data_IF_941569808305
#
_entry.id   IF_941569808305
#
_cell.length_a   1.000
_cell.length_b   1.000
_cell.length_c   1.000
_cell.angle_alpha   90.00
_cell.angle_beta   90.00
_cell.angle_gamma   90.00
#
_symmetry.space_group_name_H-M   'P 1'
#
loop_
_entity.id
_entity.type
_entity.pdbx_description
1 polymer ?
#
# COMPACT_ATOMS: atom_id res chain seq x y z
N UNK A 1 9.26 4.03 -17.98
CA UNK A 1 10.27 5.35 -17.04
C UNK A 1 9.30 4.69 -15.79
N UNK A 2 9.77 5.64 -14.77
CA UNK A 2 8.89 5.62 -13.09
C UNK A 2 8.02 6.78 -13.79
N UNK A 3 6.83 6.88 -12.91
CA UNK A 3 5.85 8.01 -12.69
C UNK A 3 5.37 8.07 -11.56
N UNK A 4 5.90 9.40 -10.84
CA UNK A 4 6.19 9.83 -9.16
C UNK A 4 4.50 10.62 -9.60
N UNK A 5 4.07 10.46 -8.16
CA UNK A 5 2.23 11.06 -7.91
C UNK A 5 2.43 11.18 -6.26
N UNK A 6 1.72 12.23 -5.78
CA UNK A 6 0.34 11.96 -4.99
C UNK A 6 -0.27 10.61 -4.59
N UNK A 7 -0.25 9.78 -3.84
CA UNK A 7 -1.48 8.43 -4.14
C UNK A 7 -2.57 9.35 -3.64
N UNK A 8 -2.44 9.77 -2.53
CA UNK A 8 -3.51 10.81 -1.56
C UNK A 8 -4.10 11.60 -2.34
N UNK A 9 -5.66 12.22 -2.50
CA UNK A 9 -6.14 13.47 -2.90
C UNK A 9 -5.81 14.54 -2.09
N UNK A 10 -5.42 15.40 -2.93
CA UNK A 10 -5.01 16.63 -2.01
C UNK A 10 -5.72 17.12 -1.37
N UNK A 11 -6.14 17.25 -0.24
CA UNK A 11 -6.94 18.40 0.39
C UNK A 11 -6.74 19.73 0.38
N UNK A 12 -8.18 20.43 0.89
CA UNK A 12 -8.09 21.63 0.99
C UNK A 12 -7.11 22.26 1.78
N UNK A 13 -6.24 23.32 1.00
CA UNK A 13 -5.39 23.86 1.85
C UNK A 13 -3.57 23.12 1.37
N UNK A 14 -3.72 22.11 0.25
CA UNK A 14 -2.99 21.40 0.37
C UNK A 14 -2.25 20.54 1.27
N UNK A 15 -1.24 19.51 1.24
CA UNK A 15 -0.71 18.65 1.84
C UNK A 15 0.00 19.14 2.96
N UNK A 16 -0.31 18.49 4.42
CA UNK A 16 0.40 18.84 5.66
C UNK A 16 1.52 18.62 5.34
N UNK A 17 2.64 17.46 4.55
CA UNK A 17 3.44 17.24 4.62
C UNK A 17 3.64 16.13 3.87
N UNK A 18 5.05 15.61 2.92
CA UNK A 18 5.16 14.13 2.15
C UNK A 18 4.32 13.46 2.73
N UNK A 19 4.69 12.89 4.07
CA UNK A 19 3.90 11.82 4.36
C UNK A 19 2.08 11.84 3.96
N UNK A 20 1.92 12.42 4.40
CA UNK A 20 0.22 13.10 4.24
C UNK A 20 -0.28 13.28 3.02
N UNK A 21 0.60 13.48 1.43
CA UNK A 21 0.43 12.88 0.17
C UNK A 21 0.71 11.70 -0.23
N UNK A 22 1.92 10.59 0.73
CA UNK A 22 1.81 9.46 0.61
C UNK A 22 2.38 9.20 -1.42
N UNK A 23 3.34 9.73 -1.17
CA UNK A 23 4.03 10.10 -2.77
C UNK A 23 4.60 8.53 -3.30
N UNK A 24 3.90 8.07 -4.37
CA UNK A 24 4.20 6.60 -4.82
C UNK A 24 4.98 6.93 -6.68
N UNK A 25 6.09 6.20 -6.52
CA UNK A 25 6.76 6.04 -8.05
C UNK A 25 6.33 5.11 -8.63
N UNK A 26 6.20 4.52 -9.67
CA UNK A 26 5.43 3.37 -10.25
C UNK A 26 5.80 3.31 -11.72
N UNK A 27 5.88 2.12 -11.95
CA UNK A 27 6.74 1.76 -13.49
C UNK A 27 5.34 2.07 -13.94
N UNK A 28 5.06 1.06 -15.63
CA UNK A 28 3.81 1.44 -16.16
C UNK A 28 2.72 0.27 -16.02
N UNK A 29 3.16 -0.64 -15.44
CA UNK A 29 2.51 -2.10 -14.70
C UNK A 29 2.10 -1.53 -12.99
N UNK A 30 2.48 -0.12 -12.42
CA UNK A 30 1.88 -0.43 -11.53
C UNK A 30 0.95 0.77 -11.48
N UNK A 31 1.34 1.71 -12.01
CA UNK A 31 0.35 2.59 -12.68
C UNK A 31 -1.05 2.03 -13.17
N UNK A 32 -1.40 1.15 -14.00
CA UNK A 32 -2.13 0.26 -14.27
C UNK A 32 -2.70 -0.23 -12.96
N UNK A 33 -2.37 -0.80 -12.06
CA UNK A 33 -2.51 -1.27 -10.53
C UNK A 33 -2.96 -0.87 -10.06
N UNK A 34 -2.65 0.84 -9.74
CA UNK A 34 -3.08 1.65 -9.33
C UNK A 34 -4.32 2.62 -9.92
N UNK A 35 -4.44 2.72 -11.14
CA UNK A 35 -5.72 3.13 -11.81
C UNK A 35 -6.73 2.55 -11.26
N UNK A 36 -6.61 1.08 -11.75
CA UNK A 36 -7.82 0.22 -11.20
C UNK A 36 -8.06 0.36 -9.79
N UNK A 37 -7.05 -0.10 -8.75
CA UNK A 37 -7.80 0.27 -7.47
C UNK A 37 -8.14 1.22 -7.58
N UNK A 38 -7.84 2.66 -7.74
CA UNK A 38 -8.60 3.67 -7.35
C UNK A 38 -10.02 3.89 -7.98
N UNK A 39 -10.28 3.45 -8.98
CA UNK A 39 -11.38 3.11 -9.71
C UNK A 39 -12.25 1.91 -9.34
N UNK A 40 -11.79 1.14 -8.52
CA UNK A 40 -12.57 -0.16 -8.36
C UNK A 40 -12.90 -1.47 -8.90
N UNK A 41 -11.68 -0.92 -10.29
CA UNK A 41 -12.32 -1.94 -11.24
C UNK A 41 -10.72 -3.15 -10.98
N UNK A 42 -10.80 -4.66 -11.91
CA UNK A 42 -9.35 -5.31 -11.50
C UNK A 42 -8.64 -4.71 -12.19
N UNK A 43 -7.40 -5.25 -11.56
CA UNK A 43 -6.35 -4.39 -12.44
C UNK A 43 -5.85 -5.23 -13.51
N UNK A 44 -5.41 -4.35 -14.62
CA UNK A 44 -4.97 -5.97 -15.78
C UNK A 44 -3.13 -5.10 -16.64
N UNK A 45 -2.79 -6.19 -16.39
CA UNK A 45 -1.12 -5.48 -16.49
C UNK A 45 -0.95 -6.85 -17.06
N UNK A 46 0.55 -5.97 -18.46
CA UNK A 46 0.84 -7.09 -18.91
C UNK A 46 1.95 -7.84 -18.24
N UNK A 47 2.94 -7.32 -16.86
CA UNK A 47 3.65 -8.15 -16.56
C UNK A 47 3.16 -7.50 -14.92
N UNK A 48 4.38 -7.76 -13.95
CA UNK A 48 4.50 -7.55 -12.63
C UNK A 48 4.79 -5.73 -12.72
N UNK A 49 4.36 -5.23 -11.73
CA UNK A 49 5.07 -3.91 -11.33
C UNK A 49 5.50 -3.58 -10.06
N UNK A 50 5.89 -2.54 -10.67
CA UNK A 50 7.08 -2.37 -8.88
C UNK A 50 6.79 -0.49 -8.45
N UNK A 51 6.25 0.07 -7.52
CA UNK A 51 5.72 1.26 -6.66
C UNK A 51 6.96 1.27 -5.50
N UNK A 52 7.68 2.27 -5.36
CA UNK A 52 8.40 2.92 -4.43
C UNK A 52 7.03 4.18 -3.56
N UNK A 53 7.20 3.68 -2.17
CA UNK A 53 6.52 4.65 -1.45
C UNK A 53 7.47 4.97 -0.09
N UNK A 54 8.25 5.80 -0.81
CA UNK A 54 9.68 5.80 0.37
C UNK A 54 9.27 7.12 1.85
N UNK A 55 7.94 7.82 1.63
CA UNK A 55 7.27 8.17 2.75
C UNK A 55 6.63 7.66 3.64
N UNK A 56 6.33 6.57 3.07
CA UNK A 56 4.88 5.86 3.43
C UNK A 56 3.40 6.02 3.28
N UNK A 57 2.78 5.56 4.18
CA UNK A 57 1.34 6.56 3.75
C UNK A 57 0.68 6.60 4.68
N UNK A 58 -0.88 6.92 4.60
CA UNK A 58 -1.74 6.99 5.94
C UNK A 58 -2.41 6.12 6.39
N UNK A 59 -2.21 4.87 5.51
CA UNK A 59 -2.30 3.43 6.48
C UNK A 59 -3.51 3.35 5.94
N UNK A 60 -3.64 2.18 5.52
CA UNK A 60 -4.90 1.30 5.51
C UNK A 60 -5.42 -0.20 5.83
N UNK A 61 -6.60 -0.82 6.39
CA UNK A 61 -6.88 -1.99 7.07
C UNK A 61 -6.04 -3.04 5.67
N UNK A 62 -5.43 -3.94 6.11
CA UNK A 62 -4.79 -4.65 5.10
C UNK A 62 -5.81 -5.50 4.91
N UNK A 63 -6.47 -6.13 5.17
CA UNK A 63 -7.63 -7.24 5.09
C UNK A 63 -8.97 -6.27 4.56
N UNK A 64 -8.84 -5.29 4.04
CA UNK A 64 -10.22 -4.56 3.99
C UNK A 64 -9.99 -3.16 2.59
N UNK A 65 -9.81 -3.39 1.36
CA UNK A 65 -9.75 -2.68 0.48
C UNK A 65 -10.65 -1.44 0.33
N UNK A 66 -10.14 -0.43 0.13
CA UNK A 66 -10.82 0.95 -0.18
C UNK A 66 -10.43 1.69 1.09
N UNK A 67 -9.78 1.20 2.19
CA UNK A 67 -9.76 1.66 3.59
C UNK A 67 -8.77 2.93 3.89
N UNK A 68 -8.23 3.33 2.26
CA UNK A 68 -6.31 4.19 2.56
C UNK A 68 -7.16 5.65 3.36
N UNK A 69 -6.50 5.92 4.07
CA UNK A 69 -6.76 6.85 5.91
C UNK A 69 -7.67 6.64 6.60
N UNK A 70 -8.52 6.11 6.44
CA UNK A 70 -9.70 6.25 7.11
C UNK A 70 -9.45 5.04 8.13
N UNK A 71 -8.17 5.41 9.28
CA UNK A 71 -8.11 5.04 10.87
C UNK A 71 -9.23 5.10 11.83
N UNK A 72 -10.27 3.98 11.82
CA UNK A 72 -11.23 4.02 12.91
C UNK A 72 -11.42 2.69 13.77
N UNK A 73 -12.73 2.53 14.88
CA UNK A 73 -12.54 1.56 15.15
C UNK A 73 -13.20 0.21 14.58
N UNK A 74 -13.63 0.34 13.34
CA UNK A 74 -13.87 -1.19 12.41
C UNK A 74 -12.79 -1.53 11.90
N UNK A 75 -11.48 -1.17 11.90
CA UNK A 75 -10.19 -1.57 11.31
C UNK A 75 -9.16 -2.17 12.08
N UNK A 76 -9.40 -2.95 11.79
CA UNK A 76 -8.55 -3.73 13.14
C UNK A 76 -7.28 -3.40 12.95
N UNK A 77 -6.81 -3.81 11.44
CA UNK A 77 -5.32 -4.19 10.83
C UNK A 77 -5.30 -2.88 10.34
N UNK A 78 -5.58 -1.72 10.68
CA UNK A 78 -5.25 -0.52 9.82
C UNK A 78 -3.54 -0.46 10.25
N UNK A 79 -2.64 -0.45 8.78
CA UNK A 79 -1.29 -0.45 9.33
C UNK A 79 -1.15 1.32 8.52
N UNK A 80 -0.53 2.10 9.38
CA UNK A 80 0.33 3.38 8.58
C UNK A 80 1.70 2.85 8.20
N UNK A 81 2.34 2.63 6.98
CA UNK A 81 3.16 2.49 6.64
C UNK A 81 4.28 2.99 6.64
N UNK A 82 5.67 2.82 7.00
CA UNK A 82 6.85 3.85 6.90
C UNK A 82 7.19 3.53 5.02
N UNK A 83 8.41 3.92 4.74
CA UNK A 83 9.04 3.61 3.83
C UNK A 83 8.86 1.86 3.58
N UNK A 84 8.71 2.25 2.32
CA UNK A 84 8.56 0.64 1.60
C UNK A 84 8.74 0.54 0.30
N UNK A 85 8.99 -0.52 -0.63
CA UNK A 85 8.36 -1.06 -1.98
C UNK A 85 7.43 -2.04 -1.95
N UNK A 86 7.08 -1.99 -3.27
CA UNK A 86 5.65 -2.75 -3.26
C UNK A 86 5.64 -3.38 -5.07
N UNK A 87 5.60 -4.74 -4.56
CA UNK A 87 5.54 -5.65 -6.21
C UNK A 87 3.76 -5.97 -6.21
N UNK A 88 3.11 -5.25 -7.21
CA UNK A 88 2.27 -5.53 -7.54
C UNK A 88 2.34 -6.83 -8.88
N UNK A 89 1.97 -8.22 -8.14
CA UNK A 89 1.78 -9.49 -9.46
C UNK A 89 0.95 -9.10 -10.71
N UNK A 90 0.96 -9.62 -11.29
CA UNK A 90 0.78 -9.84 -12.67
C UNK A 90 -0.78 -10.53 -12.22
N UNK A 91 -0.44 -12.26 -11.06
CA UNK A 91 -1.48 -12.81 -11.07
C UNK A 91 -1.05 -12.66 -9.31
N UNK A 92 -2.40 -12.16 -9.30
CA UNK A 92 -2.58 -12.22 -7.43
C UNK A 92 -2.57 -13.40 -7.07
N UNK A 93 -2.86 -14.42 -7.09
CA UNK A 93 -2.82 -15.58 -6.58
C UNK A 93 -1.69 -16.20 -6.85
N UNK A 94 -0.69 -15.69 -7.31
CA UNK A 94 0.77 -15.86 -6.86
C UNK A 94 2.06 -15.53 -5.39
N UNK A 95 0.58 -14.74 -4.88
CA UNK A 95 1.44 -14.33 -3.41
C UNK A 95 0.72 -15.23 -2.44
N UNK A 96 -0.37 -16.08 -3.10
CA UNK A 96 -1.02 -17.02 -1.79
C UNK A 96 -0.18 -17.71 -1.12
N UNK A 97 -0.88 -17.76 0.09
CA UNK A 97 0.53 -18.78 0.88
C UNK A 97 1.42 -18.19 2.11
N UNK A 98 1.82 -17.04 0.93
CA UNK A 98 2.92 -16.24 1.77
C UNK A 98 1.93 -15.41 2.85
N UNK A 99 3.39 -15.18 3.59
CA UNK A 99 3.08 -14.34 5.20
C UNK A 99 2.17 -13.38 4.89
N UNK A 100 1.19 -12.80 5.74
CA UNK A 100 0.88 -11.65 5.73
C UNK A 100 1.34 -10.99 6.99
N UNK A 101 2.06 -11.22 7.72
CA UNK A 101 2.26 -10.75 8.96
C UNK A 101 3.11 -9.47 8.70
N UNK A 102 2.93 -7.85 9.24
CA UNK A 102 3.24 -7.09 8.99
C UNK A 102 4.20 -6.57 10.22
N UNK A 103 4.60 -7.47 11.08
CA UNK A 103 5.29 -7.04 11.93
C UNK A 103 6.54 -7.83 12.34
N UNK A 104 6.88 -8.32 11.53
CA UNK A 104 8.05 -9.15 11.47
C UNK A 104 9.05 -8.44 10.67
N UNK A 105 9.02 -7.43 9.94
CA UNK A 105 10.26 -6.36 9.25
C UNK A 105 10.20 -7.35 7.87
N UNK A 106 10.02 -8.54 7.76
CA UNK A 106 10.18 -9.25 6.45
C UNK A 106 9.42 -8.44 5.39
N UNK A 107 8.85 -8.80 4.40
CA UNK A 107 7.59 -8.90 3.26
C UNK A 107 6.95 -9.50 3.67
N UNK A 108 5.59 -9.04 3.44
CA UNK A 108 4.19 -9.33 3.50
C UNK A 108 3.42 -9.13 2.33
N UNK A 109 2.27 -10.11 2.42
CA UNK A 109 0.92 -9.64 1.80
C UNK A 109 -0.08 -9.01 2.16
N UNK A 110 -0.30 -7.74 1.27
CA UNK A 110 -1.44 -7.00 1.59
C UNK A 110 -2.49 -7.23 0.77
N UNK A 111 -3.86 -7.38 1.56
CA UNK A 111 -5.32 -7.57 0.28
C UNK A 111 -5.38 -8.91 -0.15
N UNK A 112 -4.40 -9.86 0.75
CA UNK A 112 -5.00 -11.71 0.59
C UNK A 112 -5.95 -11.98 0.02
N UNK A 113 -5.72 -12.76 -0.94
CA UNK A 113 -7.31 -12.99 -1.42
C UNK A 113 -8.43 -12.11 -2.43
N UNK A 114 -7.94 -11.30 -2.49
CA UNK A 114 -7.97 -9.97 -3.47
C UNK A 114 -7.70 -9.56 -4.51
N UNK A 115 -8.30 -9.15 -5.84
CA UNK A 115 -7.48 -8.66 -6.97
C UNK A 115 -6.41 -7.87 -6.84
N UNK A 116 -6.38 -7.45 -5.73
CA UNK A 116 -5.37 -6.20 -5.19
C UNK A 116 -4.10 -6.60 -4.72
N UNK A 117 -4.25 -7.84 -4.04
CA UNK A 117 -3.03 -8.59 -3.24
C UNK A 117 -2.02 -7.92 -3.86
N UNK A 118 -0.85 -7.59 -3.11
CA UNK A 118 0.91 -7.50 -3.55
C UNK A 118 1.53 -7.49 -2.82
N UNK A 119 2.38 -7.56 -2.60
CA UNK A 119 3.47 -7.65 -1.73
C UNK A 119 4.36 -6.47 -1.03
N UNK A 120 4.40 -5.97 0.43
CA UNK A 120 5.10 -5.32 0.77
C UNK A 120 6.44 -5.27 1.34
N UNK A 121 6.92 -4.50 0.65
CA UNK A 121 8.64 -4.60 1.46
C UNK A 121 8.96 -3.51 2.32
N UNK A 122 8.93 -3.61 3.28
CA UNK A 122 9.14 -3.05 3.90
C UNK A 122 10.94 -2.01 3.98
N UNK A 123 11.29 -0.73 4.36
CA UNK A 123 12.30 -0.59 4.07
C UNK A 123 12.95 -0.01 5.12
N UNK A 124 12.18 0.19 6.72
CA UNK A 124 12.58 0.96 8.19
C UNK A 124 11.58 -0.21 8.45
N UNK A 125 11.78 0.00 9.88
CA UNK A 125 10.47 -0.50 11.16
C UNK A 125 9.41 0.66 10.99
N UNK A 126 8.43 -0.21 11.49
CA UNK A 126 6.65 0.45 10.87
C UNK A 126 6.22 1.25 12.10
N UNK A 127 6.96 0.73 13.30
CA UNK A 127 6.27 0.66 14.62
C UNK A 127 6.90 2.71 15.12
N UNK A 128 7.64 3.13 14.16
CA UNK A 128 8.16 4.34 14.68
C UNK A 128 7.09 5.34 13.91
N UNK A 129 5.82 4.80 13.03
CA UNK A 129 4.78 5.34 12.24
C UNK A 129 3.24 5.22 12.97
N UNK A 130 3.74 4.22 14.06
CA UNK A 130 2.47 3.70 14.02
C UNK A 130 1.82 2.84 15.47
N UNK A 131 2.27 4.16 16.35
CA UNK A 131 2.58 3.60 18.16
C UNK A 131 0.96 3.28 18.40
N UNK A 132 -0.26 3.84 17.99
CA UNK A 132 -1.19 3.35 18.25
C UNK A 132 -2.26 2.35 17.67
N UNK A 133 -1.24 1.52 16.61
CA UNK A 133 -1.75 0.45 15.58
C UNK A 133 -0.85 -0.19 15.75
N UNK A 134 0.25 -0.31 16.85
CA UNK A 134 0.99 -1.39 17.04
C UNK A 134 0.61 -2.54 16.77
N UNK A 135 0.77 -3.66 15.87
CA UNK A 135 0.19 -5.16 15.85
C UNK A 135 0.75 -5.91 17.21
N UNK A 136 -0.37 -6.25 17.94
CA UNK A 136 0.30 -6.94 18.79
C UNK A 136 -0.22 -8.13 19.09
#
# INVERSE_FOLDING_TARGET
>A
GWRCEAFMPMPEGGFKDAHSAAPACSDANAVAWANAYKAGTVPEMEGDGWMWMIHGDLGVDNFTVGTDGQKDAGHMHFIESGPHMMLMPKDPSSLQGQSTDYTTGAPYVMFEGSPYAHLMIPLVDYYSYQPESSPK
#
